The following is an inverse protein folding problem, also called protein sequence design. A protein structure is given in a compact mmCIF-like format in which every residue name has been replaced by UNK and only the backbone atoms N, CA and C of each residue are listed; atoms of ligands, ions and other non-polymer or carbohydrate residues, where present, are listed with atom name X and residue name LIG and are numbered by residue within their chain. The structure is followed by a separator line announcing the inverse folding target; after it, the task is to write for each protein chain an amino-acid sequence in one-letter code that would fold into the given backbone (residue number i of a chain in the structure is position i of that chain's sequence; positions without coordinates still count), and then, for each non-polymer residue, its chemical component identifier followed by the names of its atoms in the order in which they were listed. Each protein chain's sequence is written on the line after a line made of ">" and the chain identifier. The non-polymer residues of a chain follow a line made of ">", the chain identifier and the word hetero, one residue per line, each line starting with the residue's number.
data_IF_709608455165
#
_entry.id   IF_709608455165
#
_cell.length_a   1.000
_cell.length_b   1.000
_cell.length_c   1.000
_cell.angle_alpha   90.00
_cell.angle_beta   90.00
_cell.angle_gamma   90.00
#
_symmetry.space_group_name_H-M   'P 1'
#
loop_
_entity.id
_entity.type
_entity.pdbx_description
1 polymer ?
#
# COMPACT_ATOMS: atom_id res chain seq x y z
N UNK A 1 4.34 9.22 4.66
CA UNK A 1 4.55 7.54 4.24
C UNK A 1 5.87 7.36 5.15
N UNK A 2 6.97 8.08 5.12
CA UNK A 2 7.42 8.28 6.53
C UNK A 2 7.30 8.81 8.06
N UNK A 3 5.97 9.56 8.35
CA UNK A 3 5.65 9.92 9.53
C UNK A 3 5.48 8.53 10.25
N UNK A 4 5.36 8.09 9.78
CA UNK A 4 4.85 6.50 10.65
C UNK A 4 5.66 5.49 11.03
N UNK A 5 7.12 5.83 10.01
CA UNK A 5 8.51 4.85 10.65
C UNK A 5 8.99 5.88 11.54
N UNK A 6 8.63 7.38 11.61
CA UNK A 6 9.49 8.34 12.17
C UNK A 6 8.95 7.80 13.51
N UNK A 7 7.50 7.33 13.74
CA UNK A 7 6.83 7.71 15.29
C UNK A 7 7.17 6.29 15.90
N UNK A 8 7.14 5.07 14.28
CA UNK A 8 7.56 4.23 15.30
C UNK A 8 9.00 3.43 15.71
N UNK A 9 10.14 4.55 15.22
CA UNK A 9 11.46 5.04 16.29
C UNK A 9 11.87 5.69 16.97
N UNK A 10 10.58 6.47 16.86
CA UNK A 10 10.81 7.45 17.68
C UNK A 10 10.26 7.16 19.16
N UNK A 11 9.38 6.35 19.41
CA UNK A 11 9.03 5.34 20.63
C UNK A 11 10.22 4.22 21.15
N UNK A 12 10.80 3.89 20.22
CA UNK A 12 11.76 2.61 20.01
C UNK A 12 13.10 3.09 20.60
N UNK A 13 13.58 4.11 20.63
CA UNK A 13 14.71 5.08 20.53
C UNK A 13 15.28 4.99 22.18
N UNK A 14 14.10 4.78 22.72
CA UNK A 14 14.15 4.91 24.35
C UNK A 14 14.93 3.54 25.06
N UNK A 15 14.81 2.29 24.04
CA UNK A 15 15.11 0.71 24.87
C UNK A 15 15.82 -0.04 24.48
N UNK A 16 16.95 0.35 23.15
CA UNK A 16 17.43 -0.78 22.68
C UNK A 16 18.81 0.51 21.66
N UNK A 17 19.73 -0.09 22.26
CA UNK A 17 21.12 0.72 20.91
C UNK A 17 21.38 0.39 20.03
N UNK A 18 21.04 -1.01 19.68
CA UNK A 18 21.42 -1.73 18.44
C UNK A 18 20.03 -2.23 17.88
N UNK A 19 19.90 -1.58 16.20
CA UNK A 19 19.40 -1.94 15.58
C UNK A 19 19.23 -2.84 14.72
N UNK A 20 18.97 -4.46 14.72
CA UNK A 20 19.71 -5.52 13.80
C UNK A 20 18.84 -5.75 12.39
N UNK A 21 19.07 -5.81 11.42
CA UNK A 21 18.56 -6.03 10.08
C UNK A 21 17.37 -6.50 10.03
N UNK A 22 16.84 -7.73 11.00
CA UNK A 22 15.82 -8.14 11.01
C UNK A 22 14.22 -6.97 12.23
N UNK A 23 15.15 -6.44 12.79
CA UNK A 23 14.36 -5.40 13.12
C UNK A 23 13.88 -4.21 12.27
N UNK A 24 14.53 -4.13 11.50
CA UNK A 24 14.73 -3.02 10.31
C UNK A 24 13.38 -3.96 9.30
N UNK A 25 13.19 -4.97 9.20
CA UNK A 25 12.22 -5.51 8.16
C UNK A 25 11.21 -5.99 8.76
N UNK A 26 11.16 -6.12 10.49
CA UNK A 26 9.67 -6.21 10.69
C UNK A 26 9.22 -4.94 10.99
N UNK A 27 10.04 -3.48 11.17
CA UNK A 27 9.29 -2.57 11.04
C UNK A 27 8.51 -1.27 9.57
N UNK A 28 9.41 -2.36 8.75
CA UNK A 28 8.60 -2.29 7.59
C UNK A 28 7.38 -3.24 7.28
N UNK A 29 7.19 -4.14 7.63
CA UNK A 29 6.41 -5.16 7.29
C UNK A 29 5.38 -4.50 7.88
N UNK A 30 5.27 -4.50 9.20
CA UNK A 30 4.27 -3.76 10.70
C UNK A 30 3.75 -2.69 9.97
N UNK A 31 4.60 -1.54 9.34
CA UNK A 31 4.20 -0.29 8.67
C UNK A 31 3.61 -0.12 6.73
N UNK A 32 3.83 -1.72 6.55
CA UNK A 32 3.16 -1.80 4.87
C UNK A 32 1.81 -2.60 5.77
N UNK A 33 1.42 -3.35 6.44
CA UNK A 33 0.33 -4.02 6.85
C UNK A 33 -0.47 -3.28 7.46
N UNK A 34 0.01 -2.09 7.89
CA UNK A 34 -1.11 -1.17 8.30
C UNK A 34 -1.78 -0.33 7.41
N UNK A 35 -0.90 -0.07 6.24
CA UNK A 35 -1.93 0.94 5.07
C UNK A 35 -2.79 -0.36 4.17
N UNK A 36 -2.32 -1.40 4.11
CA UNK A 36 -2.84 -2.63 3.44
C UNK A 36 -4.24 -2.58 3.68
N UNK A 37 -4.51 -2.90 5.45
CA UNK A 37 -5.94 -2.76 5.48
C UNK A 37 -6.90 -1.84 5.03
N UNK A 38 -6.79 -0.22 4.93
CA UNK A 38 -7.60 0.79 4.50
C UNK A 38 -8.02 0.56 3.30
N UNK A 39 -6.53 -0.16 2.13
CA UNK A 39 -6.87 0.02 0.57
C UNK A 39 -7.53 -1.02 -0.04
N UNK A 40 -7.38 -2.12 0.98
CA UNK A 40 -7.49 -3.25 0.36
C UNK A 40 -9.55 -3.13 1.49
N UNK A 41 -10.04 -2.52 2.72
CA UNK A 41 -11.06 -2.14 2.72
C UNK A 41 -11.95 -1.01 1.21
N UNK A 42 -11.10 -0.09 0.67
CA UNK A 42 -11.71 0.75 -0.17
C UNK A 42 -12.08 -0.08 -1.67
N UNK A 43 -11.44 -0.81 -1.80
CA UNK A 43 -11.09 -1.75 -2.77
C UNK A 43 -12.23 -2.51 -2.78
N UNK A 44 -12.41 -3.38 -1.96
CA UNK A 44 -13.81 -4.29 -1.46
C UNK A 44 -14.77 -3.48 -1.83
N UNK A 45 -15.03 -2.92 -0.94
CA UNK A 45 -16.35 -1.84 -1.00
C UNK A 45 -16.66 -1.11 -2.29
N UNK A 46 -16.05 -0.85 -2.89
CA UNK A 46 -16.10 -0.58 -4.12
C UNK A 46 -16.38 -1.64 -5.26
N UNK A 47 -15.71 -2.44 -5.15
CA UNK A 47 -16.02 -3.82 -5.54
C UNK A 47 -17.70 -4.16 -5.58
N UNK A 48 -17.66 -4.22 -4.11
CA UNK A 48 -19.28 -4.66 -3.42
C UNK A 48 -19.98 -3.52 -3.85
N UNK A 49 -19.49 -2.69 -4.18
CA UNK A 49 -20.64 -1.24 -4.95
C UNK A 49 -21.37 -1.33 -5.94
N UNK A 50 -20.20 -1.79 -6.85
CA UNK A 50 -20.63 -1.73 -8.38
C UNK A 50 -20.71 -3.13 -8.76
N UNK A 51 -20.67 -4.12 -8.22
CA UNK A 51 -20.43 -5.62 -8.71
C UNK A 51 -22.36 -6.10 -9.19
N UNK A 52 -23.23 -5.42 -8.66
CA UNK A 52 -24.30 -5.67 -9.46
C UNK A 52 -25.09 -4.95 -10.67
N UNK A 53 -24.01 -3.92 -10.65
CA UNK A 53 -23.94 -3.34 -11.95
C UNK A 53 -23.12 -4.08 -13.45
N UNK A 54 -22.31 -4.30 -12.84
CA UNK A 54 -21.54 -5.27 -13.59
C UNK A 54 -21.80 -6.64 -14.11
N UNK A 55 -22.82 -7.17 -13.38
CA UNK A 55 -23.57 -8.39 -13.35
C UNK A 55 -25.14 -8.19 -14.19
N UNK A 56 -25.28 -7.20 -13.82
CA UNK A 56 -27.21 -6.36 -14.54
C UNK A 56 -27.14 -6.29 -15.77
N UNK A 57 -27.38 -6.96 -16.90
CA UNK A 57 -27.80 -6.50 -18.49
C UNK A 57 -29.26 -6.27 -18.80
N UNK A 58 -30.19 -4.98 -17.40
CA UNK A 58 -31.42 -4.67 -17.41
C UNK A 58 -31.04 -3.47 -18.29
N UNK A 59 -32.52 -3.34 -19.09
CA UNK A 59 -32.19 -1.93 -19.98
C UNK A 59 -32.12 -0.73 -18.42
N UNK A 60 -31.14 0.49 -19.28
CA UNK A 60 -30.44 1.50 -18.83
C UNK A 60 -29.33 0.91 -18.16
N UNK A 61 -28.44 -0.21 -18.07
CA UNK A 61 -27.51 -0.40 -18.02
C UNK A 61 -26.60 -0.28 -18.62
N UNK A 62 -26.90 -0.12 -19.87
CA UNK A 62 -26.15 0.27 -21.37
C UNK A 62 -25.32 1.58 -21.19
N UNK A 63 -25.82 2.65 -20.46
CA UNK A 63 -24.39 3.39 -20.41
C UNK A 63 -23.63 3.77 -18.95
N UNK A 64 -24.36 2.94 -17.98
CA UNK A 64 -23.98 2.37 -16.67
C UNK A 64 -22.19 1.75 -16.59
N UNK A 65 -22.98 0.59 -17.59
CA UNK A 65 -21.60 -0.05 -17.76
C UNK A 65 -20.31 0.55 -18.04
N UNK A 66 -20.62 1.45 -19.08
CA UNK A 66 -18.67 1.78 -19.60
C UNK A 66 -18.06 3.24 -18.31
N UNK A 67 -18.88 3.67 -17.85
CA UNK A 67 -18.38 4.28 -16.62
C UNK A 67 -17.97 3.44 -15.22
N UNK A 68 -18.68 2.44 -15.01
CA UNK A 68 -18.47 1.83 -13.83
C UNK A 68 -16.82 0.33 -14.32
N UNK A 69 -16.83 0.13 -15.23
CA UNK A 69 -15.92 -0.86 -15.78
C UNK A 69 -14.45 0.01 -15.61
N UNK A 70 -14.24 1.05 -16.40
CA UNK A 70 -12.76 2.05 -16.07
C UNK A 70 -12.48 2.48 -14.53
N UNK A 71 -13.56 2.60 -14.19
CA UNK A 71 -13.01 2.84 -12.42
C UNK A 71 -12.64 1.78 -11.41
N UNK A 72 -13.11 0.51 -11.29
CA UNK A 72 -12.95 -0.58 -10.96
C UNK A 72 -11.52 -0.70 -11.64
N UNK A 73 -11.26 -0.85 -12.87
CA UNK A 73 -10.10 -1.24 -13.97
C UNK A 73 -8.78 -0.87 -12.94
N UNK A 74 -9.49 1.22 -12.95
CA UNK A 74 -8.28 1.93 -12.23
C UNK A 74 -8.09 2.05 -11.08
N UNK A 75 -9.32 1.46 -10.03
CA UNK A 75 -8.88 1.38 -8.44
C UNK A 75 -8.04 0.41 -8.24
N UNK A 76 -8.13 -0.82 -9.36
CA UNK A 76 -7.54 -2.37 -8.66
C UNK A 76 -5.92 -1.72 -9.69
N UNK A 77 -5.73 -1.48 -10.80
CA UNK A 77 -4.42 -0.98 -11.40
C UNK A 77 -3.65 -0.18 -10.44
N UNK A 78 -4.51 1.29 -9.73
CA UNK A 78 -3.52 2.45 -8.43
C UNK A 78 -3.66 1.29 -7.50
N UNK A 79 -4.54 0.03 -6.62
CA UNK A 79 -3.96 -0.15 -5.81
C UNK A 79 -3.15 -1.49 -6.09
N UNK A 80 -2.90 -2.32 -6.86
CA UNK A 80 -1.18 -2.25 -7.56
C UNK A 80 -0.18 -1.77 -7.82
N UNK A 81 -0.27 -0.79 -8.31
CA UNK A 81 0.65 -0.11 -8.56
C UNK A 81 0.95 0.71 -6.99
N UNK A 82 0.02 0.81 -5.90
CA UNK A 82 0.38 1.32 -4.88
C UNK A 82 1.25 -0.01 -4.17
N UNK A 83 0.60 -1.42 -4.01
CA UNK A 83 1.32 -2.15 -3.05
C UNK A 83 2.23 -2.89 -3.74
N UNK A 84 2.68 -2.54 -4.98
CA UNK A 84 4.07 -3.30 -5.76
C UNK A 84 4.82 -1.60 -5.61
N UNK A 85 4.93 -0.94 -6.42
CA UNK A 85 5.66 0.40 -6.85
C UNK A 85 5.85 0.99 -5.53
N UNK A 86 5.15 1.30 -4.34
CA UNK A 86 5.70 1.50 -3.08
C UNK A 86 6.64 1.10 -1.97
N UNK A 87 6.81 -0.21 -1.95
CA UNK A 87 7.54 -1.04 -1.26
C UNK A 87 8.45 -1.19 -2.04
N UNK A 88 8.70 -1.59 -3.54
CA UNK A 88 9.99 -1.40 -4.09
C UNK A 88 10.67 -0.22 -4.11
N UNK A 89 9.89 0.98 -4.25
CA UNK A 89 11.11 2.56 -3.93
C UNK A 89 11.77 2.51 -2.64
N UNK A 90 10.57 1.89 -1.80
CA UNK A 90 10.85 2.34 -0.11
C UNK A 90 12.22 0.86 -0.05
N UNK A 91 12.00 -0.28 -0.83
CA UNK A 91 13.38 -1.10 -0.30
C UNK A 91 14.10 -0.57 -0.89
N UNK A 92 14.32 0.21 -2.42
CA UNK A 92 15.42 0.70 -3.18
C UNK A 92 16.28 1.76 -2.46
N UNK A 93 15.58 2.80 -1.89
CA UNK A 93 16.33 3.69 -1.31
C UNK A 93 16.87 3.42 -0.06
N UNK A 94 16.58 2.19 0.72
CA UNK A 94 17.03 2.00 2.12
C UNK A 94 18.20 1.30 1.70
N UNK A 95 18.10 0.01 0.04
CA UNK A 95 19.25 -0.31 0.31
C UNK A 95 20.60 0.86 -0.42
N UNK A 96 20.25 1.70 -0.77
CA UNK A 96 20.59 3.30 -1.29
C UNK A 96 21.38 3.84 0.26
N UNK A 97 20.72 4.10 0.99
CA UNK A 97 21.16 4.66 2.59
C UNK A 97 22.35 3.53 3.17
N UNK A 98 21.94 1.77 3.23
CA UNK A 98 22.72 0.87 3.82
C UNK A 98 23.88 1.29 2.88
N UNK A 99 23.84 0.97 1.75
CA UNK A 99 25.35 1.30 0.96
C UNK A 99 26.30 2.96 1.04
N UNK A 100 25.62 3.96 1.74
CA UNK A 100 25.93 4.77 2.04
C UNK A 100 26.29 4.78 3.38
N UNK A 101 26.07 4.11 4.01
CA UNK A 101 26.49 3.87 5.64
C UNK A 101 27.42 2.94 5.75
N UNK A 102 27.92 2.33 4.69
CA UNK A 102 28.89 1.42 4.60
C UNK A 102 29.90 1.95 4.10
N UNK A 103 29.73 3.33 3.47
CA UNK A 103 31.12 4.56 2.80
C UNK A 103 31.84 5.91 3.81
N UNK A 104 31.25 5.28 5.08
CA UNK A 104 31.36 6.51 6.02
C UNK A 104 32.74 5.76 6.99
#
# INVERSE_FOLDING_TARGET
>A
MVAYLDEACSRRRSEKSEWNRADIFAAVKKSAVLRLRPKLMTVITVIASLLPILLTTRMGVEVMQPIAVPIVGGMLSSLVHVLIVTPVLFAWMRARQLKRATKQ
#
